data_IF_903376107277
#
_entry.id   IF_903376107277
#
_cell.length_a   1.000
_cell.length_b   1.000
_cell.length_c   1.000
_cell.angle_alpha   90.00
_cell.angle_beta   90.00
_cell.angle_gamma   90.00
#
_symmetry.space_group_name_H-M   'P 1'
#
loop_
_entity.id
_entity.type
_entity.pdbx_description
1 polymer ?
#
# COMPACT_ATOMS: atom_id res chain seq x y z
N UNK A 1 -1.55 11.63 49.89
CA UNK A 1 -1.57 10.46 49.24
C UNK A 1 -1.99 10.38 47.70
N UNK A 2 -1.38 10.09 46.53
CA UNK A 2 -1.12 10.54 45.29
C UNK A 2 -1.87 9.36 44.39
N UNK A 3 -2.91 9.29 43.71
CA UNK A 3 -3.85 8.61 43.49
C UNK A 3 -3.68 7.46 42.35
N UNK A 4 -3.09 8.67 41.13
CA UNK A 4 -2.97 8.19 39.74
C UNK A 4 -1.36 7.12 39.62
N UNK A 5 -1.03 6.65 40.15
CA UNK A 5 0.03 5.36 40.09
C UNK A 5 0.17 5.19 38.52
N UNK A 6 1.86 5.87 38.35
CA UNK A 6 2.53 6.17 37.23
C UNK A 6 3.32 4.86 36.81
N UNK A 7 2.77 3.93 36.38
CA UNK A 7 3.64 2.80 36.55
C UNK A 7 4.45 3.08 34.82
N UNK A 8 5.81 3.50 35.02
CA UNK A 8 6.97 3.15 33.98
C UNK A 8 7.96 2.05 33.81
N UNK A 9 8.04 1.31 33.12
CA UNK A 9 9.00 0.29 33.23
C UNK A 9 10.08 0.69 31.55
N UNK A 10 11.08 0.49 32.05
CA UNK A 10 12.22 0.90 30.90
C UNK A 10 13.32 -0.10 31.33
N UNK A 11 13.39 -1.02 29.98
CA UNK A 11 14.80 -1.40 30.19
C UNK A 11 15.74 -1.36 28.93
N UNK A 12 16.82 -1.02 28.71
CA UNK A 12 17.50 -1.39 27.68
C UNK A 12 19.02 -2.14 27.83
N UNK A 13 19.33 -3.02 26.67
CA UNK A 13 20.41 -3.89 26.79
C UNK A 13 21.16 -3.33 25.59
N UNK A 14 22.07 -2.72 25.63
CA UNK A 14 22.58 -1.99 24.24
C UNK A 14 23.32 -2.57 23.99
N UNK A 15 23.89 -3.10 22.92
CA UNK A 15 25.92 -3.39 22.70
C UNK A 15 26.04 -2.94 21.18
N UNK A 16 27.34 -2.88 21.46
CA UNK A 16 28.12 -2.08 20.47
C UNK A 16 28.51 -0.69 20.81
N UNK A 17 29.25 -0.35 19.99
CA UNK A 17 30.15 0.95 19.86
C UNK A 17 29.29 2.22 19.88
N UNK A 18 29.37 3.63 19.71
CA UNK A 18 28.78 4.96 19.59
C UNK A 18 27.14 4.87 19.47
N UNK A 19 26.59 4.74 20.48
CA UNK A 19 25.48 5.03 20.63
C UNK A 19 24.82 6.29 21.33
N UNK A 20 23.58 6.70 21.17
CA UNK A 20 23.13 7.64 21.45
C UNK A 20 21.19 7.32 21.53
N UNK A 21 21.05 7.34 23.30
CA UNK A 21 19.21 7.73 23.46
C UNK A 21 19.10 8.53 23.87
N UNK A 22 18.32 9.53 23.78
CA UNK A 22 16.96 9.92 24.30
C UNK A 22 15.72 10.22 24.21
N UNK A 23 15.67 9.44 25.81
CA UNK A 23 13.70 9.71 25.89
C UNK A 23 13.34 10.57 26.63
N UNK A 24 12.39 10.82 26.42
CA UNK A 24 11.49 12.05 27.21
C UNK A 24 9.97 11.92 27.37
N UNK A 25 8.98 10.77 27.95
CA UNK A 25 7.82 10.35 27.98
C UNK A 25 6.83 10.98 28.89
N UNK A 26 6.08 11.43 28.29
CA UNK A 26 4.78 11.86 29.49
C UNK A 26 3.50 11.52 29.26
N UNK A 27 3.00 11.29 30.28
CA UNK A 27 1.53 11.02 30.76
C UNK A 27 1.38 8.82 31.12
N UNK A 28 0.39 8.53 31.65
CA UNK A 28 0.09 7.57 32.59
C UNK A 28 0.99 5.90 31.76
N UNK A 29 1.08 5.00 32.44
CA UNK A 29 1.25 3.50 31.96
C UNK A 29 1.98 3.38 30.73
N UNK A 30 3.30 3.31 30.95
CA UNK A 30 4.40 3.36 29.93
C UNK A 30 4.99 2.11 29.72
N UNK A 31 5.33 1.24 28.94
CA UNK A 31 6.62 0.86 28.86
C UNK A 31 7.42 0.63 27.39
N UNK A 32 8.76 0.42 27.80
CA UNK A 32 10.14 0.47 27.05
C UNK A 32 10.81 -0.41 26.96
N UNK A 33 11.05 -1.13 25.92
CA UNK A 33 12.17 -2.24 26.19
C UNK A 33 12.95 -2.44 24.59
N UNK A 34 14.43 -1.60 25.00
CA UNK A 34 15.42 -1.84 23.73
C UNK A 34 16.38 -2.68 24.13
N UNK A 35 16.82 -3.94 22.79
CA UNK A 35 18.04 -4.17 22.91
C UNK A 35 18.54 -3.95 21.51
N UNK A 36 19.65 -2.98 21.24
CA UNK A 36 19.74 -2.69 20.11
C UNK A 36 20.93 -3.00 19.71
N UNK A 37 21.94 -3.62 18.97
CA UNK A 37 23.24 -4.45 18.53
C UNK A 37 23.73 -3.51 17.32
N UNK A 38 24.57 -3.24 17.42
CA UNK A 38 25.89 -2.71 16.36
C UNK A 38 26.47 -1.16 16.52
N UNK A 39 27.07 -0.53 15.43
CA UNK A 39 28.55 0.26 16.11
C UNK A 39 27.68 1.91 15.76
N UNK A 40 27.20 1.91 15.44
CA UNK A 40 26.90 3.63 15.10
C UNK A 40 24.60 3.90 15.12
N UNK A 41 24.09 3.79 16.79
CA UNK A 41 22.91 3.92 16.83
C UNK A 41 22.10 4.96 17.31
N UNK A 42 21.54 5.93 17.00
CA UNK A 42 20.69 7.21 17.51
C UNK A 42 19.09 6.95 17.77
N UNK A 43 18.50 7.09 18.84
CA UNK A 43 17.15 6.61 19.02
C UNK A 43 16.78 7.85 19.96
N UNK A 44 15.74 8.45 19.46
CA UNK A 44 14.71 9.32 19.89
C UNK A 44 13.26 9.21 20.44
N UNK A 45 13.09 8.96 21.27
CA UNK A 45 11.49 8.67 21.55
C UNK A 45 10.96 9.91 22.61
N UNK A 46 9.52 10.50 22.13
CA UNK A 46 9.05 11.58 22.71
C UNK A 46 7.26 10.95 22.86
N UNK A 47 6.93 10.04 23.47
CA UNK A 47 6.07 9.87 23.18
C UNK A 47 4.93 10.66 24.50
N UNK A 48 3.54 10.79 24.11
CA UNK A 48 2.44 11.47 24.99
C UNK A 48 1.19 10.89 24.92
N UNK A 49 0.45 10.15 26.44
CA UNK A 49 -0.64 9.98 26.59
C UNK A 49 -0.66 8.57 27.00
N UNK A 50 -2.13 8.51 27.47
CA UNK A 50 -2.20 7.87 28.61
C UNK A 50 -1.76 5.92 28.29
N UNK A 51 -1.82 5.45 27.64
CA UNK A 51 -1.09 4.01 27.51
C UNK A 51 -0.14 3.62 26.68
N UNK A 52 1.07 3.69 26.82
CA UNK A 52 2.57 3.11 25.20
C UNK A 52 3.02 2.50 25.46
N UNK A 53 2.74 1.40 24.99
CA UNK A 53 4.03 0.32 24.78
C UNK A 53 5.23 0.06 23.55
N UNK A 54 6.41 0.60 23.73
CA UNK A 54 7.07 -0.12 22.72
C UNK A 54 8.41 -0.86 23.05
N UNK A 55 8.55 -1.91 22.06
CA UNK A 55 9.55 -2.64 21.78
C UNK A 55 10.67 -2.52 20.34
N UNK A 56 11.85 -2.58 20.61
CA UNK A 56 12.73 -2.55 19.48
C UNK A 56 14.09 -3.31 19.67
N UNK A 57 13.87 -3.92 18.71
CA UNK A 57 15.39 -4.84 18.69
C UNK A 57 15.99 -4.81 17.62
N UNK A 58 16.42 -3.73 16.85
CA UNK A 58 16.98 -3.04 15.94
C UNK A 58 19.00 -3.93 15.20
N UNK A 59 19.22 -4.20 14.71
CA UNK A 59 20.56 -4.88 14.41
C UNK A 59 21.47 -4.29 13.01
N UNK A 60 22.45 -3.95 13.63
CA UNK A 60 23.64 -3.42 12.21
C UNK A 60 23.96 -2.68 12.65
N UNK A 61 24.96 -1.49 11.19
CA UNK A 61 25.63 -0.98 11.17
C UNK A 61 25.41 0.70 11.83
N UNK A 62 24.33 1.14 10.67
CA UNK A 62 24.05 2.68 11.23
C UNK A 62 22.51 2.91 11.25
N UNK A 63 22.29 2.86 12.04
CA UNK A 63 20.76 3.21 12.87
C UNK A 63 20.15 4.20 13.05
N UNK A 64 18.82 4.72 12.71
CA UNK A 64 18.59 6.38 13.36
C UNK A 64 16.98 5.89 13.27
N UNK A 65 16.11 5.94 14.76
CA UNK A 65 14.70 6.02 14.89
C UNK A 65 15.01 6.83 15.44
N UNK A 66 13.02 7.00 14.90
CA UNK A 66 12.83 8.75 15.94
C UNK A 66 11.41 8.58 15.91
N UNK A 67 10.36 8.59 17.16
CA UNK A 67 9.01 8.17 17.37
C UNK A 67 8.77 9.19 18.32
N UNK A 68 7.47 9.88 17.68
CA UNK A 68 6.63 10.98 18.46
C UNK A 68 5.37 10.24 18.47
N UNK A 69 4.90 9.41 19.26
CA UNK A 69 3.40 8.91 19.25
C UNK A 69 2.77 10.05 20.32
N UNK A 70 0.99 9.71 19.75
CA UNK A 70 0.14 10.79 20.52
C UNK A 70 -1.10 10.62 20.51
N UNK A 71 -1.52 10.58 21.65
CA UNK A 71 -3.03 9.79 21.84
C UNK A 71 -2.97 8.62 23.16
N UNK A 72 -4.14 8.32 23.29
CA UNK A 72 -5.24 7.69 24.20
C UNK A 72 -4.28 5.61 24.11
N UNK A 73 -4.02 5.14 23.41
CA UNK A 73 -3.97 3.49 23.23
C UNK A 73 -2.67 3.27 21.67
N UNK A 74 -1.66 3.38 22.33
CA UNK A 74 -0.64 3.24 21.27
C UNK A 74 0.11 1.89 21.76
N UNK A 75 0.71 0.66 20.44
CA UNK A 75 1.67 -0.25 20.45
C UNK A 75 2.35 -0.41 19.52
N UNK A 76 3.54 -0.13 19.49
CA UNK A 76 4.65 -0.39 18.80
C UNK A 76 5.89 -1.68 18.82
N UNK A 77 6.05 -2.38 17.66
CA UNK A 77 7.21 -2.99 17.65
C UNK A 77 8.18 -3.19 16.42
N UNK A 78 9.24 -2.96 16.74
CA UNK A 78 10.27 -2.67 15.37
C UNK A 78 11.46 -3.63 15.62
N UNK A 79 11.47 -4.97 14.82
CA UNK A 79 12.93 -5.06 14.55
C UNK A 79 13.89 -5.47 13.11
N UNK A 80 14.30 -3.92 12.59
CA UNK A 80 15.12 -4.17 11.39
C UNK A 80 16.34 -4.22 11.64
N UNK A 81 16.57 -4.62 10.61
CA UNK A 81 17.96 -5.54 10.13
C UNK A 81 18.94 -5.22 9.19
N UNK A 82 20.02 -4.42 8.91
CA UNK A 82 21.20 -4.60 7.85
C UNK A 82 21.89 -2.94 8.30
N UNK A 83 22.56 -2.75 6.86
CA UNK A 83 23.30 -1.88 6.85
C UNK A 83 23.21 -0.31 7.33
N UNK A 84 22.23 0.21 6.83
CA UNK A 84 21.34 1.61 6.95
C UNK A 84 20.12 1.68 6.97
N UNK A 85 19.64 1.80 8.12
CA UNK A 85 18.39 2.24 8.41
C UNK A 85 18.02 3.27 8.77
N UNK A 86 16.72 3.72 8.56
CA UNK A 86 16.13 5.50 9.01
C UNK A 86 14.31 4.84 8.87
N UNK A 87 14.15 5.33 10.47
CA UNK A 87 12.17 5.21 10.53
C UNK A 87 12.06 6.16 11.40
N UNK A 88 11.13 7.12 10.86
CA UNK A 88 10.54 7.84 11.50
C UNK A 88 8.90 7.93 11.81
N UNK A 89 8.39 7.72 12.77
CA UNK A 89 7.10 7.57 13.05
C UNK A 89 6.39 8.37 14.04
N UNK A 90 5.10 9.45 13.78
CA UNK A 90 4.28 10.56 14.40
C UNK A 90 2.90 9.71 14.12
N UNK A 91 2.31 8.99 14.72
CA UNK A 91 1.26 8.81 14.82
C UNK A 91 0.51 9.35 15.78
N UNK A 92 -1.11 9.70 15.32
CA UNK A 92 -2.12 10.72 16.03
C UNK A 92 -3.65 9.73 15.92
N UNK A 93 -3.72 9.97 16.91
CA UNK A 93 -4.94 9.41 17.63
C UNK A 93 -5.35 8.28 18.88
N UNK A 94 -6.80 7.68 18.94
CA UNK A 94 -7.39 7.02 19.63
C UNK A 94 -6.77 5.49 20.17
N UNK A 95 -6.89 4.55 19.17
CA UNK A 95 -6.70 3.18 18.92
C UNK A 95 -5.57 2.40 17.32
N UNK A 96 -4.55 2.80 17.96
CA UNK A 96 -3.24 3.00 17.37
C UNK A 96 -2.21 1.27 17.33
N UNK A 97 -2.23 0.31 16.00
CA UNK A 97 -1.18 -0.48 16.50
C UNK A 97 0.03 -0.78 14.90
N UNK A 98 1.24 -1.09 15.36
CA UNK A 98 1.47 -1.22 14.27
C UNK A 98 2.75 -2.17 14.82
N UNK A 99 3.42 -2.81 13.23
CA UNK A 99 4.25 -3.90 13.84
C UNK A 99 5.20 -4.17 12.54
N UNK A 100 6.55 -3.64 12.42
CA UNK A 100 7.54 -4.02 11.28
C UNK A 100 8.45 -4.94 11.22
N UNK A 101 8.78 -5.62 10.88
CA UNK A 101 10.27 -6.15 11.06
C UNK A 101 11.05 -6.13 9.18
N UNK A 102 12.13 -5.43 9.28
CA UNK A 102 12.70 -4.86 7.46
C UNK A 102 14.18 -4.74 7.59
N UNK A 103 14.13 -5.42 6.21
CA UNK A 103 15.66 -6.31 5.59
C UNK A 103 16.62 -5.99 4.95
N UNK A 104 17.56 -5.83 5.12
CA UNK A 104 18.44 -5.49 3.55
C UNK A 104 19.40 -3.95 3.80
N UNK A 105 20.23 -3.57 2.72
CA UNK A 105 20.70 -2.81 3.11
C UNK A 105 20.39 -0.99 2.99
N UNK A 106 19.67 -0.77 2.52
CA UNK A 106 19.35 0.88 2.58
C UNK A 106 18.00 0.57 2.73
N UNK A 107 17.31 1.59 3.62
CA UNK A 107 15.98 1.09 3.40
C UNK A 107 15.75 2.51 4.80
N UNK A 108 14.44 2.82 4.35
CA UNK A 108 13.68 4.30 4.58
C UNK A 108 12.30 4.12 4.87
N UNK A 109 11.90 4.48 6.14
CA UNK A 109 10.66 4.32 6.31
C UNK A 109 9.75 5.41 7.24
N UNK A 110 8.86 6.17 6.47
CA UNK A 110 7.84 7.46 7.28
C UNK A 110 6.71 7.09 7.45
N UNK A 111 6.17 7.22 8.57
CA UNK A 111 4.79 6.87 8.93
C UNK A 111 3.63 7.41 9.84
N UNK A 112 2.75 8.62 8.63
CA UNK A 112 2.04 9.47 9.80
C UNK A 112 0.80 8.83 9.38
N UNK A 113 0.05 8.29 10.04
CA UNK A 113 -1.05 7.70 10.32
C UNK A 113 -2.39 8.86 11.48
N UNK A 114 -3.46 8.91 11.31
CA UNK A 114 -4.07 9.76 11.46
C UNK A 114 -6.01 9.27 12.58
N UNK A 115 -6.61 9.02 12.84
CA UNK A 115 -7.98 8.85 13.52
C UNK A 115 -8.30 7.88 14.41
N UNK A 116 -9.21 6.95 14.46
CA UNK A 116 -9.39 6.78 15.86
C UNK A 116 -9.12 5.28 15.97
N UNK A 117 -9.40 4.46 14.76
CA UNK A 117 -8.89 2.83 14.66
C UNK A 117 -7.76 2.58 13.59
N UNK A 118 -7.25 2.51 13.84
CA UNK A 118 -5.92 2.63 12.79
C UNK A 118 -5.09 1.31 13.20
N UNK A 119 -4.81 0.61 11.96
CA UNK A 119 -3.54 -0.82 11.98
C UNK A 119 -2.52 -1.08 10.44
N UNK A 120 -1.78 -1.17 11.05
CA UNK A 120 -0.46 -0.95 10.01
C UNK A 120 0.61 -2.56 10.33
N UNK A 121 0.46 -2.73 9.12
CA UNK A 121 1.74 -3.66 9.07
C UNK A 121 2.41 -3.56 7.71
N UNK A 122 3.90 -3.79 7.82
CA UNK A 122 5.08 -3.70 6.39
C UNK A 122 6.09 -4.35 6.66
N UNK A 123 6.68 -5.19 5.94
CA UNK A 123 7.74 -6.30 5.91
C UNK A 123 8.41 -5.87 4.83
N UNK A 124 9.14 -5.18 4.65
CA UNK A 124 10.20 -4.95 3.05
C UNK A 124 11.46 -6.14 3.59
N UNK A 125 11.56 -6.51 2.44
CA UNK A 125 12.92 -7.13 1.58
C UNK A 125 13.56 -6.83 0.64
N UNK A 126 14.50 -5.81 0.41
CA UNK A 126 14.60 -5.28 -0.55
C UNK A 126 16.54 -4.69 -0.27
N UNK A 127 17.38 -4.30 -1.37
CA UNK A 127 18.46 -4.07 -1.40
C UNK A 127 18.37 -2.41 -1.01
N UNK A 128 18.03 -1.71 -2.27
CA UNK A 128 17.69 -0.39 -1.50
C UNK A 128 15.79 -0.14 -1.98
N UNK A 129 15.81 0.75 -1.01
CA UNK A 129 13.93 0.70 -0.46
C UNK A 129 13.33 2.03 -0.33
N UNK A 130 12.33 2.54 -0.45
CA UNK A 130 11.66 3.61 0.22
C UNK A 130 10.30 3.32 0.36
N UNK A 131 9.30 3.60 1.48
CA UNK A 131 8.01 3.13 2.11
C UNK A 131 7.48 4.70 2.88
N UNK A 132 6.61 5.32 2.47
CA UNK A 132 5.68 6.13 2.99
C UNK A 132 4.12 5.22 3.53
N UNK A 133 3.99 5.75 4.56
CA UNK A 133 2.62 5.58 4.64
C UNK A 133 1.63 6.20 5.40
N UNK A 134 0.05 6.95 5.09
CA UNK A 134 0.00 8.06 5.66
C UNK A 134 -1.48 8.26 5.66
N UNK A 135 -2.49 7.21 6.13
CA UNK A 135 -3.64 6.77 6.26
C UNK A 135 -4.46 7.75 7.04
N UNK A 136 -5.84 8.31 6.83
CA UNK A 136 -6.39 9.17 7.62
C UNK A 136 -7.81 8.10 7.78
N UNK A 137 -8.45 8.67 8.68
CA UNK A 137 -10.41 8.02 9.19
C UNK A 137 -9.97 7.41 10.06
N UNK A 138 -12.13 6.68 10.40
CA UNK A 138 -12.49 5.73 11.29
C UNK A 138 -11.71 4.49 11.37
N UNK A 139 -12.16 4.05 10.45
CA UNK A 139 -11.87 2.44 10.65
C UNK A 139 -10.66 2.04 9.50
N UNK A 140 -9.83 2.14 9.79
CA UNK A 140 -8.26 1.80 8.66
C UNK A 140 -7.66 0.66 9.01
N UNK A 141 -6.75 0.45 7.78
CA UNK A 141 -6.41 -1.05 7.57
C UNK A 141 -5.44 -0.83 6.78
N UNK A 142 -4.20 -0.86 6.61
CA UNK A 142 -3.01 -1.41 5.81
C UNK A 142 -2.65 -2.32 5.46
N UNK A 143 -1.72 -3.16 4.53
CA UNK A 143 -0.69 -4.54 4.41
C UNK A 143 0.21 -3.99 3.20
N UNK A 144 1.03 -4.37 3.48
CA UNK A 144 2.50 -3.90 2.67
C UNK A 144 3.67 -4.59 2.62
N UNK A 145 3.97 -5.32 1.36
CA UNK A 145 5.39 -6.26 1.66
C UNK A 145 5.52 -6.03 -0.20
N UNK A 146 6.68 -5.79 -0.48
CA UNK A 146 7.72 -5.57 -1.46
C UNK A 146 8.76 -6.80 -1.40
N UNK A 147 9.55 -6.53 -2.35
CA UNK A 147 10.34 -7.55 -2.67
C UNK A 147 11.39 -6.67 -3.84
N UNK A 148 13.10 -6.44 -3.59
CA UNK A 148 13.58 -7.16 -4.83
C UNK A 148 14.88 -5.92 -4.52
N UNK A 149 15.66 -5.33 -5.62
CA UNK A 149 17.01 -4.79 -5.83
C UNK A 149 16.33 -2.88 -5.37
N UNK A 150 15.57 -2.63 -6.24
CA UNK A 150 14.78 -0.88 -6.21
C UNK A 150 13.86 -1.21 -6.36
N UNK A 151 13.48 -0.85 -4.71
CA UNK A 151 11.86 -0.79 -4.73
C UNK A 151 11.10 0.50 -4.13
N UNK A 152 9.86 1.36 -4.15
CA UNK A 152 9.67 2.28 -3.43
C UNK A 152 8.25 2.29 -4.28
N UNK A 153 7.20 2.63 -2.97
CA UNK A 153 6.16 2.46 -1.90
C UNK A 153 5.51 3.32 -1.52
N UNK A 154 4.33 3.80 -1.17
CA UNK A 154 3.15 4.96 -1.51
C UNK A 154 1.73 4.51 -0.75
N UNK A 155 1.54 4.54 0.54
CA UNK A 155 -0.21 4.52 0.40
C UNK A 155 -1.00 5.68 1.64
N UNK A 156 -2.08 5.92 0.66
CA UNK A 156 -2.54 6.88 1.38
C UNK A 156 -4.61 6.73 1.06
N UNK A 157 -4.78 5.81 2.06
CA UNK A 157 -6.10 5.83 2.21
C UNK A 157 -7.02 7.58 3.03
N UNK A 158 -8.34 7.25 2.65
CA UNK A 158 -9.24 8.09 3.41
C UNK A 158 -10.28 8.10 3.42
N UNK A 159 -11.22 7.67 4.20
CA UNK A 159 -12.55 7.33 4.69
C UNK A 159 -13.06 6.51 5.78
N UNK A 160 -14.71 6.25 5.83
CA UNK A 160 -14.78 5.39 7.16
C UNK A 160 -14.49 4.04 7.32
N UNK A 161 -14.26 3.29 6.05
CA UNK A 161 -14.18 1.81 6.39
C UNK A 161 -13.60 1.88 4.96
N UNK A 162 -11.87 1.32 5.29
CA UNK A 162 -11.27 0.86 4.19
C UNK A 162 -10.11 -0.15 4.57
N UNK A 163 -9.40 -0.26 3.50
CA UNK A 163 -8.33 -1.71 3.50
C UNK A 163 -8.00 -1.39 2.41
N UNK A 164 -6.08 -1.89 2.27
CA UNK A 164 -5.17 -1.56 1.43
C UNK A 164 -4.63 -2.81 1.10
N UNK A 165 -4.38 -3.42 -0.05
CA UNK A 165 -2.48 -4.52 -0.12
C UNK A 165 -1.96 -4.00 -1.41
N UNK A 166 -0.80 -3.42 -1.04
CA UNK A 166 0.47 -3.55 -2.18
C UNK A 166 1.40 -4.38 -2.30
N UNK A 167 2.06 -4.89 -3.23
CA UNK A 167 2.91 -6.40 -2.92
C UNK A 167 4.05 -5.80 -4.44
N UNK A 168 4.96 -5.38 -3.47
CA UNK A 168 6.15 -5.78 -5.36
C UNK A 168 7.29 -6.14 -5.14
N UNK A 169 7.58 -6.47 -5.92
CA UNK A 169 8.68 -7.42 -6.56
C UNK A 169 9.54 -6.95 -7.40
N UNK A 170 11.06 -7.72 -7.65
CA UNK A 170 11.99 -7.84 -8.80
C UNK A 170 13.16 -6.04 -8.96
N UNK A 171 13.31 -6.47 -10.27
CA UNK A 171 14.62 -5.29 -10.26
C UNK A 171 14.29 -3.40 -9.82
N UNK A 172 13.24 -3.15 -10.39
CA UNK A 172 12.52 -1.91 -10.19
C UNK A 172 11.34 -1.55 -9.67
N UNK A 173 10.46 -2.31 -9.16
CA UNK A 173 9.19 -1.93 -8.90
C UNK A 173 8.30 -0.86 -8.06
N UNK A 174 7.59 -0.15 -8.49
CA UNK A 174 7.42 1.22 -7.64
C UNK A 174 6.04 1.45 -7.65
N UNK A 175 5.22 1.31 -6.13
CA UNK A 175 3.74 1.27 -5.67
C UNK A 175 3.17 2.53 -5.62
N UNK A 176 1.52 2.95 -5.55
CA UNK A 176 1.20 3.99 -4.70
C UNK A 176 -0.12 3.18 -4.51
N UNK A 177 -0.86 3.51 -3.50
CA UNK A 177 -2.19 3.18 -3.28
C UNK A 177 -3.30 4.17 -2.63
N UNK A 178 -5.14 4.52 -3.17
CA UNK A 178 -5.46 5.75 -2.62
C UNK A 178 -7.06 5.23 -2.46
N UNK A 179 -7.45 4.51 -1.49
CA UNK A 179 -9.20 4.40 -1.89
C UNK A 179 -9.81 5.64 -0.69
N UNK A 180 -10.99 5.67 -1.36
CA UNK A 180 -11.33 7.17 -1.11
C UNK A 180 -13.32 6.53 -0.51
N UNK A 181 -13.83 7.03 0.28
CA UNK A 181 -15.36 6.85 0.65
C UNK A 181 -15.51 5.78 1.62
N UNK A 182 -17.13 5.72 1.81
CA UNK A 182 -17.56 5.19 3.42
C UNK A 182 -17.68 3.79 3.69
N UNK A 183 -16.92 2.77 2.43
CA UNK A 183 -16.78 1.40 2.39
C UNK A 183 -15.22 1.96 1.01
N UNK A 184 -14.40 1.62 0.96
CA UNK A 184 -13.24 1.14 -0.19
C UNK A 184 -11.90 0.63 0.66
N UNK A 185 -11.60 -0.64 -0.32
CA UNK A 185 -10.95 -1.74 -0.67
C UNK A 185 -9.55 -2.26 -1.10
N UNK A 186 -8.80 -1.03 -1.40
CA UNK A 186 -7.94 -1.11 -2.60
C UNK A 186 -7.13 -2.38 -2.70
N UNK A 187 -6.42 -2.44 -3.74
CA UNK A 187 -5.00 -3.32 -3.93
C UNK A 187 -3.65 -2.76 -5.01
N UNK A 188 -3.03 -2.04 -4.73
CA UNK A 188 -2.07 -1.03 -5.25
C UNK A 188 -0.39 -1.86 -6.09
N UNK A 189 -0.05 -0.71 -6.89
CA UNK A 189 0.51 -0.80 -8.28
C UNK A 189 2.28 -1.03 -8.43
N UNK A 190 2.74 -2.48 -8.69
CA UNK A 190 4.04 -3.07 -9.09
C UNK A 190 4.83 -2.01 -10.29
N UNK A 191 5.73 -1.49 -10.32
CA UNK A 191 6.44 -1.05 -11.12
C UNK A 191 8.02 -1.33 -11.76
N UNK A 192 8.93 -0.37 -12.26
CA UNK A 192 10.24 -1.13 -13.41
C UNK A 192 10.22 -1.85 -14.26
N UNK A 193 12.18 -2.19 -14.87
CA UNK A 193 11.72 -2.67 -16.05
C UNK A 193 10.61 -3.44 -16.37
N UNK A 194 10.03 -4.76 -15.17
CA UNK A 194 8.86 -5.40 -15.02
C UNK A 194 7.90 -4.95 -14.60
N UNK A 195 7.44 -3.32 -15.10
CA UNK A 195 6.46 -2.73 -14.51
C UNK A 195 5.04 -3.14 -14.17
N UNK A 196 4.51 -3.81 -13.22
CA UNK A 196 3.34 -4.86 -13.41
C UNK A 196 1.93 -4.10 -12.68
N UNK A 197 1.77 -3.16 -12.37
CA UNK A 197 1.26 -2.27 -11.38
C UNK A 197 -0.41 -3.16 -11.12
N UNK A 198 -0.95 -2.76 -10.18
CA UNK A 198 -2.32 -3.06 -9.28
C UNK A 198 -3.31 -2.01 -8.67
N UNK A 199 -4.34 -2.41 -8.43
CA UNK A 199 -4.56 -1.07 -8.04
C UNK A 199 -6.86 -1.37 -8.31
N UNK A 200 -7.21 -1.64 -6.48
CA UNK A 200 -8.36 -2.44 -6.33
C UNK A 200 -9.43 -2.15 -5.44
N UNK A 201 -9.67 -0.75 -5.44
CA UNK A 201 -11.23 -0.18 -4.50
C UNK A 201 -12.00 -0.66 -4.49
N UNK A 202 -13.25 -0.37 -2.73
CA UNK A 202 -14.08 -1.32 -3.09
C UNK A 202 -14.93 -0.91 -1.64
N UNK A 203 -16.50 -0.60 -1.93
CA UNK A 203 -17.53 -0.23 -1.12
C UNK A 203 -18.99 -0.78 -1.81
N UNK A 204 -19.95 -0.12 -1.48
CA UNK A 204 -21.50 0.58 -1.70
C UNK A 204 -21.11 1.00 -3.45
N UNK A 205 -20.29 2.24 -3.10
CA UNK A 205 -19.87 3.44 -4.34
C UNK A 205 -18.24 2.42 -4.80
N UNK A 206 -17.58 1.57 -5.41
CA UNK A 206 -16.67 1.30 -6.06
C UNK A 206 -15.63 1.86 -7.27
N UNK A 207 -14.79 2.30 -7.08
CA UNK A 207 -13.23 2.21 -8.33
C UNK A 207 -13.08 0.67 -8.32
N UNK A 208 -12.18 0.29 -9.45
CA UNK A 208 -10.59 0.14 -9.26
C UNK A 208 -9.55 0.64 -9.77
N UNK A 209 -8.40 0.96 -9.65
CA UNK A 209 -7.37 1.84 -10.70
C UNK A 209 -6.12 1.55 -11.21
N UNK A 210 -6.19 0.24 -11.64
CA UNK A 210 -4.50 -0.83 -11.71
C UNK A 210 -4.18 0.64 -13.04
N UNK A 211 -2.68 0.22 -13.34
CA UNK A 211 -2.48 0.84 -14.13
C UNK A 211 -0.73 0.54 -14.52
N UNK A 212 -0.14 -0.45 -14.18
CA UNK A 212 1.65 -0.95 -15.15
C UNK A 212 2.06 -0.29 -16.05
N UNK A 213 3.57 0.16 -16.13
CA UNK A 213 4.22 0.71 -17.29
C UNK A 213 5.65 0.28 -17.87
N UNK A 214 5.59 -1.01 -17.59
CA UNK A 214 7.30 -2.34 -18.53
C UNK A 214 7.69 -1.56 -19.60
N UNK A 215 8.63 -2.63 -19.62
CA UNK A 215 8.70 -3.32 -21.20
C UNK A 215 8.07 -4.24 -21.15
N UNK A 216 7.75 -5.61 -20.43
CA UNK A 216 6.94 -6.70 -20.25
C UNK A 216 6.16 -5.64 -19.13
N UNK A 217 4.21 -5.05 -19.29
CA UNK A 217 3.61 -5.22 -18.28
C UNK A 217 2.27 -5.86 -18.54
N UNK A 218 1.73 -5.87 -17.44
CA UNK A 218 0.79 -6.67 -17.47
C UNK A 218 -0.68 -6.02 -16.06
N UNK A 219 -1.86 -5.22 -16.53
CA UNK A 219 -3.02 -4.79 -16.08
C UNK A 219 -4.14 -5.61 -15.80
N UNK A 220 -5.14 -5.03 -14.59
CA UNK A 220 -5.67 -5.96 -14.23
C UNK A 220 -6.88 -5.33 -12.69
N UNK A 221 -7.15 -4.15 -13.06
CA UNK A 221 -8.30 -3.54 -12.29
C UNK A 221 -9.72 -3.97 -12.35
N UNK A 222 -10.64 -4.24 -11.79
CA UNK A 222 -11.34 -5.18 -11.53
C UNK A 222 -12.95 -4.12 -10.56
N UNK A 223 -13.50 -3.07 -10.00
CA UNK A 223 -14.44 -2.71 -9.13
C UNK A 223 -15.62 -3.74 -9.23
N UNK A 224 -15.95 -3.76 -7.63
CA UNK A 224 -17.20 -4.35 -7.54
C UNK A 224 -18.11 -3.32 -7.14
N UNK A 225 -19.13 -3.46 -6.16
CA UNK A 225 -20.19 -2.60 -5.89
C UNK A 225 -21.31 -2.30 -6.51
N UNK A 226 -22.63 -1.66 -5.72
CA UNK A 226 -23.83 -1.27 -6.52
C UNK A 226 -23.40 -0.15 -7.70
N UNK A 227 -22.49 1.18 -7.47
CA UNK A 227 -22.27 1.73 -8.27
C UNK A 227 -20.49 1.33 -8.67
N UNK A 228 -20.18 0.93 -9.90
CA UNK A 228 -19.18 0.34 -10.03
C UNK A 228 -17.95 0.93 -11.40
N UNK A 229 -17.20 1.63 -10.99
CA UNK A 229 -16.00 2.36 -12.39
C UNK A 229 -14.99 1.84 -12.45
N UNK A 230 -14.96 0.92 -13.51
CA UNK A 230 -13.50 0.01 -14.32
C UNK A 230 -12.95 1.36 -14.98
N UNK A 231 -11.78 1.31 -15.51
CA UNK A 231 -10.93 1.90 -16.38
C UNK A 231 -9.89 1.12 -16.62
N UNK A 232 -8.80 1.47 -17.43
CA UNK A 232 -7.43 0.82 -17.51
C UNK A 232 -6.64 0.98 -18.64
N UNK A 233 -5.40 1.49 -18.03
CA UNK A 233 -4.56 2.17 -19.38
C UNK A 233 -3.16 1.96 -19.16
N UNK A 234 -2.26 0.93 -20.01
CA UNK A 234 -0.78 0.45 -20.07
C UNK A 234 -0.21 0.79 -21.27
N UNK A 235 1.32 0.40 -21.31
CA UNK A 235 2.09 0.75 -22.18
C UNK A 235 2.94 -0.55 -22.79
N UNK A 236 4.17 -0.10 -23.10
CA UNK A 236 4.94 -1.28 -23.01
C UNK A 236 5.14 -1.84 -24.34
N UNK A 237 6.18 -2.57 -24.82
CA UNK A 237 6.82 -3.64 -25.70
C UNK A 237 5.65 -4.61 -25.94
N UNK A 238 5.48 -5.58 -24.44
CA UNK A 238 4.40 -6.67 -24.17
C UNK A 238 3.75 -6.38 -23.07
N UNK A 239 2.79 -6.10 -23.72
CA UNK A 239 1.07 -5.89 -22.76
C UNK A 239 -0.16 -6.83 -22.71
N UNK A 240 -0.16 -6.78 -21.32
CA UNK A 240 -1.40 -7.67 -21.14
C UNK A 240 -2.55 -6.92 -20.26
N UNK A 241 -3.86 -7.31 -20.25
CA UNK A 241 -4.54 -6.49 -19.98
C UNK A 241 -5.99 -7.05 -19.89
N UNK A 242 -6.46 -6.87 -18.36
CA UNK A 242 -8.05 -7.97 -18.21
C UNK A 242 -9.19 -7.08 -17.11
N UNK A 243 -10.27 -6.88 -17.69
CA UNK A 243 -10.84 -6.19 -16.80
C UNK A 243 -12.48 -6.91 -16.29
N UNK A 244 -12.95 -7.03 -15.42
CA UNK A 244 -14.57 -7.91 -14.75
C UNK A 244 -15.08 -6.80 -13.52
N UNK A 245 -16.37 -6.51 -14.30
CA UNK A 245 -17.31 -6.04 -12.77
C UNK A 245 -18.37 -6.81 -13.14
N UNK A 246 -19.31 -6.41 -12.05
CA UNK A 246 -20.58 -6.98 -11.31
C UNK A 246 -21.39 -6.07 -10.83
N UNK A 247 -22.80 -6.18 -10.14
CA UNK A 247 -23.58 -5.31 -9.54
C UNK A 247 -24.38 -4.70 -10.63
N UNK A 248 -24.95 -3.81 -9.92
CA UNK A 248 -26.18 -2.85 -10.57
C UNK A 248 -25.81 -1.89 -11.70
N UNK A 249 -25.00 -0.66 -11.25
CA UNK A 249 -24.68 0.14 -12.72
C UNK A 249 -23.20 0.11 -12.69
N UNK A 250 -22.39 -0.31 -13.82
CA UNK A 250 -21.57 -0.67 -13.95
C UNK A 250 -21.39 0.27 -15.55
N UNK A 251 -19.92 0.74 -14.78
CA UNK A 251 -19.23 1.37 -16.50
C UNK A 251 -17.68 1.23 -16.52
N UNK A 252 -17.40 1.03 -17.75
CA UNK A 252 -16.17 0.76 -17.86
C UNK A 252 -15.82 0.86 -19.21
N UNK A 253 -14.15 1.23 -19.25
CA UNK A 253 -13.20 1.48 -19.55
C UNK A 253 -11.27 0.81 -19.70
N UNK A 254 -10.93 0.72 -20.91
CA UNK A 254 -9.98 0.07 -21.08
C UNK A 254 -8.69 0.34 -22.65
N UNK A 255 -7.84 0.88 -22.33
CA UNK A 255 -6.96 1.19 -23.84
C UNK A 255 -5.58 1.13 -23.63
N UNK A 256 -4.90 0.28 -24.27
CA UNK A 256 -3.46 -0.41 -24.07
C UNK A 256 -2.60 0.36 -25.46
N UNK A 257 -1.92 -0.08 -25.62
CA UNK A 257 -0.55 0.48 -27.39
C UNK A 257 0.37 -0.11 -27.05
N UNK A 258 1.09 0.06 -27.79
CA UNK A 258 2.92 -0.50 -28.07
C UNK A 258 2.80 -2.16 -28.84
N UNK A 259 3.66 -2.94 -28.96
CA UNK A 259 4.09 -3.71 -30.71
C UNK A 259 2.95 -4.94 -30.17
N UNK A 260 2.89 -5.59 -28.71
CA UNK A 260 1.82 -6.67 -28.58
C UNK A 260 0.87 -6.82 -27.53
N UNK A 261 -0.01 -7.04 -27.67
CA UNK A 261 -0.94 -6.20 -26.98
C UNK A 261 -2.22 -7.35 -26.73
N UNK A 262 -3.02 -8.18 -25.51
CA UNK A 262 -3.78 -8.66 -25.68
C UNK A 262 -4.91 -8.49 -24.17
N UNK A 263 -6.08 -8.44 -24.23
CA UNK A 263 -6.98 -7.68 -24.19
C UNK A 263 -8.38 -8.09 -24.05
N UNK A 264 -8.76 -8.02 -22.79
CA UNK A 264 -10.34 -8.63 -22.60
C UNK A 264 -11.25 -8.68 -21.43
N UNK A 265 -12.16 -8.25 -21.44
CA UNK A 265 -13.11 -7.48 -20.90
C UNK A 265 -14.78 -8.27 -20.58
N UNK A 266 -15.58 -8.50 -19.65
CA UNK A 266 -16.69 -8.76 -19.24
C UNK A 266 -17.26 -8.33 -17.96
N UNK A 267 -18.24 -7.09 -18.30
CA UNK A 267 -18.76 -7.06 -16.86
C UNK A 267 -20.56 -7.49 -17.03
N UNK A 268 -21.37 -7.46 -16.40
CA UNK A 268 -22.48 -8.42 -15.86
C UNK A 268 -23.21 -7.46 -15.59
N UNK A 269 -24.93 -8.02 -14.92
CA UNK A 269 -25.48 -7.20 -14.14
C UNK A 269 -26.24 -5.99 -15.17
N UNK A 270 -27.06 -5.63 -14.34
CA UNK A 270 -28.63 -4.68 -14.54
C UNK A 270 -28.00 -3.85 -15.88
N UNK A 271 -27.64 -2.59 -15.48
CA UNK A 271 -26.62 -1.39 -16.13
C UNK A 271 -25.18 -1.30 -16.48
N UNK A 272 -24.66 -1.32 -18.05
CA UNK A 272 -23.76 -1.75 -18.24
C UNK A 272 -23.31 -0.81 -19.35
N UNK A 273 -22.27 0.12 -19.21
CA UNK A 273 -21.47 0.72 -20.26
C UNK A 273 -20.28 0.55 -20.74
N UNK A 274 -19.52 -0.29 -21.36
CA UNK A 274 -18.41 -0.76 -21.83
C UNK A 274 -17.72 0.24 -22.71
N UNK A 275 -16.60 0.58 -22.71
CA UNK A 275 -15.27 0.76 -23.93
C UNK A 275 -14.23 0.78 -23.58
N UNK A 276 -13.94 0.81 -25.00
CA UNK A 276 -12.33 -0.54 -25.23
C UNK A 276 -11.62 -0.21 -26.29
N UNK A 277 -10.49 0.52 -26.58
CA UNK A 277 -9.74 1.13 -27.23
C UNK A 277 -8.08 0.64 -27.11
N UNK A 278 -7.54 -0.35 -28.03
CA UNK A 278 -6.57 -0.98 -28.39
C UNK A 278 -5.54 -0.43 -29.49
N UNK A 279 -4.28 -0.20 -29.53
CA UNK A 279 -3.66 0.42 -30.66
C UNK A 279 -2.39 -0.35 -31.22
N UNK A 280 -1.21 -0.02 -31.69
CA UNK A 280 -0.37 -0.69 -31.96
C UNK A 280 -0.61 -2.49 -32.68
N UNK A 281 0.46 -2.69 -33.35
CA UNK A 281 1.24 -3.38 -33.90
C UNK A 281 0.26 -4.91 -34.10
N UNK A 282 0.59 -5.68 -33.20
CA UNK A 282 -0.96 -6.86 -33.30
C UNK A 282 -1.45 -7.22 -31.89
N UNK A 283 -2.50 -6.59 -31.68
CA UNK A 283 -3.70 -6.83 -30.82
C UNK A 283 -4.77 -7.58 -30.76
N UNK A 284 -5.44 -8.17 -29.90
CA UNK A 284 -6.50 -9.12 -29.53
C UNK A 284 -7.31 -8.83 -28.42
N UNK A 285 -8.79 -8.07 -29.00
CA UNK A 285 -9.66 -7.77 -28.19
C UNK A 285 -10.29 -9.38 -28.17
N UNK A 286 -11.77 -9.26 -26.93
CA UNK A 286 -12.76 -9.82 -26.38
C UNK A 286 -13.34 -9.54 -25.66
N UNK A 287 -14.66 -9.30 -25.81
CA UNK A 287 -16.01 -8.51 -25.34
C UNK A 287 -16.84 -9.32 -25.17
N UNK A 288 -17.54 -9.91 -23.85
CA UNK A 288 -18.86 -10.29 -23.65
C UNK A 288 -19.42 -9.65 -22.14
N UNK A 289 -20.06 -8.79 -22.89
CA UNK A 289 -21.29 -8.49 -21.47
C UNK A 289 -22.60 -9.22 -21.15
N UNK A 290 -23.24 -8.85 -19.81
CA UNK A 290 -24.47 -10.03 -19.21
C UNK A 290 -24.96 -9.11 -18.65
N UNK A 291 -26.56 -8.89 -19.27
CA UNK A 291 -27.34 -8.54 -18.57
C UNK A 291 -28.46 -7.57 -19.12
N UNK A 292 -29.69 -6.77 -18.37
CA UNK A 292 -30.56 -5.97 -19.17
C UNK A 292 -30.46 -5.23 -20.21
N UNK A 293 -29.79 -4.09 -19.76
CA UNK A 293 -29.21 -3.02 -20.53
C UNK A 293 -27.64 -2.87 -20.76
N UNK A 294 -26.93 -3.40 -21.81
CA UNK A 294 -26.10 -3.75 -21.93
C UNK A 294 -25.59 -2.25 -23.44
N UNK A 295 -24.31 -1.79 -23.24
CA UNK A 295 -23.52 -1.18 -23.93
C UNK A 295 -22.25 -1.57 -24.21
N UNK A 296 -21.95 -1.84 -25.56
CA UNK A 296 -20.16 -1.89 -25.67
C UNK A 296 -20.13 -1.13 -27.00
N UNK A 297 -18.79 -0.73 -26.92
CA UNK A 297 -18.22 -0.59 -28.55
C UNK A 297 -16.76 -0.40 -28.37
N UNK A 298 -16.16 -0.71 -29.19
CA UNK A 298 -14.32 -0.81 -29.75
C UNK A 298 -14.35 0.09 -30.45
N UNK A 299 -13.13 0.44 -30.54
CA UNK A 299 -12.19 0.93 -31.55
C UNK A 299 -10.80 0.94 -31.70
N UNK A 300 -10.39 0.18 -32.30
CA UNK A 300 -8.37 -0.08 -32.45
C UNK A 300 -7.75 0.76 -33.30
N UNK A 301 -6.76 0.48 -33.70
CA UNK A 301 -5.99 0.63 -34.65
C UNK A 301 -4.31 0.12 -34.86
N UNK A 302 -4.38 -0.55 -35.74
CA UNK A 302 -3.10 -1.70 -35.99
C UNK A 302 -4.13 -3.29 -35.98
N UNK A 303 -3.22 -3.87 -36.36
CA UNK A 303 -3.68 -5.50 -36.40
C UNK A 303 -4.79 -6.09 -35.71
N UNK A 304 -5.86 -6.19 -36.31
CA UNK A 304 -6.79 -6.28 -34.56
C UNK A 304 -7.38 -8.10 -35.18
N UNK A 305 -7.84 -8.78 -34.13
CA UNK A 305 -8.76 -9.62 -34.09
C UNK A 305 -9.63 -9.20 -32.79
N UNK A 306 -10.98 -9.01 -33.36
CA UNK A 306 -11.78 -8.64 -31.92
C UNK A 306 -12.95 -10.18 -32.18
N UNK A 307 -13.73 -10.18 -30.92
CA UNK A 307 -14.83 -10.87 -31.13
C UNK A 307 -15.70 -10.19 -29.96
N UNK A 308 -17.10 -10.33 -30.13
CA UNK A 308 -17.94 -9.73 -29.13
C UNK A 308 -19.13 -11.05 -29.40
N UNK A 309 -20.04 -11.31 -28.57
CA UNK A 309 -20.91 -11.53 -28.27
C UNK A 309 -22.17 -11.03 -27.25
N UNK A 310 -23.40 -10.91 -27.25
CA UNK A 310 -24.33 -9.86 -26.40
C UNK A 310 -24.80 -11.04 -25.50
#
# INVERSE_FOLDING_TARGET
MNPYGQKQIHRMNPYGQKQRHRMNPYGQKQIHRMNPYGQKQRHRMNPYGQKQIHRMNPYGQKQIHRMNPYGQKQIHRMNPYGQKQIHRMNPYGQKQRRRMNLYGQKQIHRMNPYGQKQIHRMNPYDQKQRHRMNPYGQKQRHRMNPYGQKQRHRMNPYGQKQIHRMNPYGQKQIHRMNPYGQKQRHRMNPYGQKQRHRMNPYGQKQRHRMNPYGQKQRHRMNPYGQKQIHRMNPYGQKQRHRMNPYGQKQRHRMNPYGQKQRHRMNPYGQKQRHRMNPYGQKQRHRMNPYGQKQRHRMNPYGQVRNRYTG
#
